data_IF_937871692557
#
_entry.id   IF_937871692557
#
_cell.length_a   1.000
_cell.length_b   1.000
_cell.length_c   1.000
_cell.angle_alpha   90.00
_cell.angle_beta   90.00
_cell.angle_gamma   90.00
#
_symmetry.space_group_name_H-M   'P 1'
#
loop_
_entity.id
_entity.type
_entity.pdbx_description
1 polymer ?
#
# COMPACT_ATOMS: atom_id res chain seq x y z
N UNK A 1 -73.25 -21.53 87.37
CA UNK A 1 -72.96 -20.44 87.84
C UNK A 1 -71.55 -20.00 87.29
N UNK A 2 -71.24 -19.33 86.34
CA UNK A 2 -70.75 -17.83 86.68
C UNK A 2 -68.77 -17.98 87.16
N UNK A 3 -68.04 -17.83 86.45
CA UNK A 3 -67.69 -15.90 86.20
C UNK A 3 -67.03 -16.37 84.96
N UNK A 4 -67.52 -16.03 83.38
CA UNK A 4 -66.52 -15.26 82.42
C UNK A 4 -66.05 -14.04 82.81
N UNK A 5 -64.77 -13.15 83.04
CA UNK A 5 -64.31 -12.52 83.71
C UNK A 5 -65.28 -11.48 82.30
N UNK A 6 -65.29 -10.19 82.67
CA UNK A 6 -65.99 -10.07 81.41
C UNK A 6 -65.17 -9.14 80.65
N UNK A 7 -65.39 -9.20 79.35
CA UNK A 7 -65.36 -8.29 78.02
C UNK A 7 -65.18 -6.64 78.35
N UNK A 8 -63.50 -6.61 78.35
CA UNK A 8 -63.19 -5.26 79.07
C UNK A 8 -62.32 -4.62 78.43
N UNK A 9 -62.04 -3.82 76.97
CA UNK A 9 -61.62 -3.10 76.40
C UNK A 9 -61.80 -3.93 74.87
N UNK A 10 -62.80 -3.70 74.27
CA UNK A 10 -62.59 -4.35 72.58
C UNK A 10 -63.34 -3.09 71.64
N UNK A 11 -63.88 -1.99 72.45
CA UNK A 11 -64.00 -1.23 71.22
C UNK A 11 -63.13 0.72 70.96
N UNK A 12 -61.76 0.51 71.34
CA UNK A 12 -61.03 1.37 70.97
C UNK A 12 -60.10 1.14 69.37
N UNK A 13 -60.86 1.72 68.55
CA UNK A 13 -59.81 1.61 67.31
C UNK A 13 -58.39 1.71 67.64
N UNK A 14 -57.69 2.49 68.45
CA UNK A 14 -56.79 1.80 68.74
C UNK A 14 -56.03 0.47 69.30
N UNK A 15 -56.86 -0.27 70.05
CA UNK A 15 -56.73 -1.53 70.63
C UNK A 15 -56.87 -2.40 70.05
N UNK A 16 -58.00 -2.39 68.95
CA UNK A 16 -58.16 -2.96 67.79
C UNK A 16 -56.96 -2.91 66.68
N UNK A 17 -56.01 -1.97 66.73
CA UNK A 17 -55.24 -2.08 65.41
C UNK A 17 -53.84 -2.69 66.33
N UNK A 18 -53.77 -2.22 67.37
CA UNK A 18 -52.26 -2.94 68.43
C UNK A 18 -52.90 -4.46 68.51
N UNK A 19 -53.72 -5.01 68.39
CA UNK A 19 -53.95 -6.28 68.31
C UNK A 19 -53.77 -7.26 66.98
N UNK A 20 -54.27 -6.22 66.14
CA UNK A 20 -54.09 -6.79 64.92
C UNK A 20 -52.85 -6.29 63.96
N UNK A 21 -52.28 -5.41 64.91
CA UNK A 21 -50.24 -5.80 64.36
C UNK A 21 -49.64 -7.02 65.27
N UNK A 22 -49.85 -6.52 66.35
CA UNK A 22 -49.31 -7.69 67.11
C UNK A 22 -49.76 -9.23 66.42
N UNK A 23 -50.80 -9.48 65.78
CA UNK A 23 -51.25 -10.94 65.01
C UNK A 23 -50.71 -11.03 64.08
N UNK A 24 -50.43 -9.45 63.17
CA UNK A 24 -49.12 -10.02 62.00
C UNK A 24 -48.21 -10.32 62.39
N UNK A 25 -47.27 -9.63 63.10
CA UNK A 25 -45.92 -9.91 63.53
C UNK A 25 -46.05 -11.54 64.14
N UNK A 26 -46.66 -11.72 65.01
CA UNK A 26 -47.01 -13.57 65.22
C UNK A 26 -46.60 -14.21 64.06
N UNK A 27 -47.52 -13.50 62.89
CA UNK A 27 -47.65 -14.39 61.99
C UNK A 27 -46.25 -14.28 61.10
N UNK A 28 -45.94 -13.06 61.37
CA UNK A 28 -44.35 -13.50 60.57
C UNK A 28 -43.43 -14.11 61.64
N UNK A 29 -43.25 -14.29 62.76
CA UNK A 29 -42.12 -14.74 63.58
C UNK A 29 -42.56 -16.33 63.49
N UNK A 30 -43.70 -17.14 63.44
CA UNK A 30 -44.19 -18.34 63.03
C UNK A 30 -43.98 -18.38 61.38
N UNK A 31 -44.18 -17.86 60.36
CA UNK A 31 -43.27 -18.35 59.19
C UNK A 31 -41.62 -18.13 58.88
N UNK A 32 -41.20 -17.27 60.23
CA UNK A 32 -39.51 -17.50 59.79
C UNK A 32 -39.40 -18.58 60.66
N UNK A 33 -39.75 -19.21 61.73
CA UNK A 33 -39.50 -20.04 62.73
C UNK A 33 -39.71 -21.51 61.80
N UNK A 34 -41.05 -21.61 60.75
CA UNK A 34 -41.32 -22.57 59.72
C UNK A 34 -39.74 -23.11 58.42
N UNK A 35 -39.41 -21.65 58.59
CA UNK A 35 -38.12 -22.14 57.46
C UNK A 35 -36.66 -22.34 58.37
N UNK A 36 -36.76 -21.73 59.51
CA UNK A 36 -35.15 -21.89 59.76
C UNK A 36 -35.52 -23.52 60.70
N UNK A 37 -36.22 -23.95 60.97
CA UNK A 37 -36.39 -25.38 61.70
C UNK A 37 -37.50 -26.54 60.39
N UNK A 38 -36.68 -26.54 59.51
CA UNK A 38 -37.96 -27.43 57.95
C UNK A 38 -37.70 -29.13 58.20
N UNK A 39 -37.65 -29.69 59.25
CA UNK A 39 -37.09 -31.05 59.65
C UNK A 39 -37.82 -31.29 61.32
N UNK A 40 -37.63 -30.33 61.97
CA UNK A 40 -37.88 -30.07 63.33
C UNK A 40 -38.89 -29.35 64.04
N UNK A 41 -39.70 -30.26 64.86
CA UNK A 41 -40.59 -29.39 65.83
C UNK A 41 -40.25 -27.91 66.11
N UNK A 42 -40.45 -26.43 65.95
CA UNK A 42 -40.46 -25.59 66.98
C UNK A 42 -40.78 -25.79 68.46
N UNK A 43 -39.79 -25.51 69.08
CA UNK A 43 -40.21 -25.99 70.99
C UNK A 43 -41.16 -24.81 71.36
N UNK A 44 -41.91 -25.45 71.91
CA UNK A 44 -42.99 -25.02 72.74
C UNK A 44 -42.42 -23.16 73.57
N UNK A 45 -43.02 -22.09 73.26
CA UNK A 45 -42.27 -20.72 73.96
C UNK A 45 -43.98 -20.25 74.26
N UNK A 46 -43.59 -19.55 75.66
CA UNK A 46 -44.59 -18.75 75.72
C UNK A 46 -44.87 -17.33 75.12
N UNK A 47 -46.42 -16.96 74.56
CA UNK A 47 -46.53 -16.08 73.22
C UNK A 47 -46.47 -14.75 74.17
N UNK A 48 -45.68 -14.15 75.36
CA UNK A 48 -45.96 -12.84 75.31
C UNK A 48 -45.07 -11.77 74.71
N UNK A 49 -45.44 -9.82 74.76
CA UNK A 49 -45.04 -9.52 74.31
C UNK A 49 -43.68 -8.99 74.35
N UNK A 50 -43.20 -9.49 75.29
CA UNK A 50 -41.82 -9.24 75.32
C UNK A 50 -40.77 -10.59 74.80
N UNK A 51 -41.51 -11.60 74.47
CA UNK A 51 -41.09 -13.00 73.61
C UNK A 51 -41.23 -12.52 72.00
N UNK A 52 -41.85 -11.55 71.61
CA UNK A 52 -42.71 -11.35 70.30
C UNK A 52 -41.42 -10.19 69.77
N UNK A 53 -40.99 -9.13 70.80
CA UNK A 53 -40.18 -8.53 70.80
C UNK A 53 -38.32 -9.39 70.57
N UNK A 54 -38.44 -10.02 71.07
CA UNK A 54 -37.44 -10.68 71.34
C UNK A 54 -36.77 -11.52 69.88
N UNK A 55 -37.81 -12.05 69.67
CA UNK A 55 -38.00 -13.27 68.13
C UNK A 55 -38.23 -12.48 67.37
N UNK A 56 -38.59 -11.15 67.11
CA UNK A 56 -38.61 -10.28 66.03
C UNK A 56 -37.47 -9.71 65.79
N UNK A 57 -36.24 -9.28 66.87
CA UNK A 57 -35.27 -8.69 66.79
C UNK A 57 -34.08 -9.89 66.77
N UNK A 58 -34.16 -11.25 67.24
CA UNK A 58 -33.83 -12.16 66.54
C UNK A 58 -33.84 -12.15 65.37
N UNK A 59 -35.06 -12.54 64.49
CA UNK A 59 -35.35 -12.45 63.11
C UNK A 59 -34.74 -11.77 62.10
N UNK A 60 -35.02 -10.25 62.62
CA UNK A 60 -34.26 -9.19 62.06
C UNK A 60 -32.64 -9.19 61.81
N UNK A 61 -31.91 -9.65 63.02
CA UNK A 61 -30.28 -9.84 63.40
C UNK A 61 -30.03 -11.10 62.51
N UNK A 62 -30.66 -12.18 62.50
CA UNK A 62 -30.44 -13.66 61.32
C UNK A 62 -30.81 -12.85 59.89
N UNK A 63 -31.87 -12.76 59.58
CA UNK A 63 -31.85 -11.93 57.91
C UNK A 63 -30.49 -10.86 57.70
N UNK A 64 -30.26 -10.15 58.45
CA UNK A 64 -29.29 -9.10 58.53
C UNK A 64 -27.45 -9.70 58.11
N UNK A 65 -27.56 -10.52 58.91
CA UNK A 65 -26.55 -11.73 58.95
C UNK A 65 -26.51 -12.76 58.23
N UNK A 66 -27.60 -13.45 57.60
CA UNK A 66 -27.66 -13.71 56.09
C UNK A 66 -27.05 -12.92 54.70
N UNK A 67 -27.94 -11.53 54.75
CA UNK A 67 -27.71 -11.09 53.54
C UNK A 67 -26.17 -10.54 53.70
N UNK A 68 -25.49 -10.33 54.74
CA UNK A 68 -23.87 -9.99 54.99
C UNK A 68 -23.34 -11.11 54.30
N UNK A 69 -23.57 -12.55 54.70
CA UNK A 69 -23.07 -13.63 54.20
C UNK A 69 -22.89 -13.74 52.56
N UNK A 70 -24.09 -13.56 52.69
CA UNK A 70 -24.20 -13.63 51.13
C UNK A 70 -23.87 -12.77 50.05
N UNK A 71 -23.71 -11.35 50.67
CA UNK A 71 -22.30 -10.47 50.12
C UNK A 71 -21.43 -10.72 49.78
N UNK A 72 -20.60 -11.34 51.39
CA UNK A 72 -19.29 -11.68 51.58
C UNK A 72 -19.31 -13.16 50.66
N UNK A 73 -19.76 -13.70 50.46
CA UNK A 73 -19.55 -15.03 49.54
C UNK A 73 -19.54 -14.44 48.11
N UNK A 74 -20.70 -13.62 47.94
CA UNK A 74 -20.27 -12.64 46.08
C UNK A 74 -19.16 -12.14 46.49
N UNK A 75 -18.71 -11.34 46.80
CA UNK A 75 -17.12 -10.47 46.95
C UNK A 75 -15.77 -11.79 46.70
N UNK A 76 -16.20 -12.62 47.49
CA UNK A 76 -15.10 -13.63 47.35
C UNK A 76 -15.21 -14.48 46.67
N UNK A 77 -16.55 -14.70 45.68
CA UNK A 77 -16.54 -15.23 44.25
C UNK A 77 -15.97 -14.21 43.31
N UNK A 78 -16.14 -13.19 43.48
CA UNK A 78 -15.94 -11.84 42.28
C UNK A 78 -14.24 -11.72 42.74
N UNK A 79 -13.60 -11.26 43.47
CA UNK A 79 -12.56 -11.23 44.00
C UNK A 79 -11.53 -12.35 43.19
N UNK A 80 -11.86 -13.97 43.68
CA UNK A 80 -11.28 -15.12 43.08
C UNK A 80 -11.78 -15.36 41.96
N UNK A 81 -12.70 -14.59 41.21
CA UNK A 81 -12.70 -15.02 39.19
C UNK A 81 -11.48 -13.57 39.17
N UNK A 82 -11.42 -12.58 39.74
CA UNK A 82 -10.50 -11.54 39.09
C UNK A 82 -8.75 -11.97 39.52
N UNK A 83 -8.84 -12.76 40.52
CA UNK A 83 -7.32 -13.19 40.53
C UNK A 83 -7.03 -14.31 39.69
N UNK A 84 -8.08 -15.59 39.28
CA UNK A 84 -7.95 -15.88 38.62
C UNK A 84 -7.57 -15.71 36.49
N UNK A 85 -8.44 -14.66 36.88
CA UNK A 85 -8.03 -13.58 35.20
C UNK A 85 -7.00 -13.47 35.30
N UNK A 86 -6.65 -12.51 36.47
CA UNK A 86 -5.63 -11.69 36.48
C UNK A 86 -4.18 -13.26 36.28
N UNK A 87 -4.23 -14.15 36.65
CA UNK A 87 -3.27 -15.24 36.51
C UNK A 87 -3.05 -15.64 35.23
N UNK A 88 -4.28 -15.98 34.87
CA UNK A 88 -4.46 -16.50 33.25
C UNK A 88 -3.69 -15.31 32.56
N UNK A 89 -4.28 -14.11 31.92
CA UNK A 89 -3.20 -12.77 31.68
C UNK A 89 -2.04 -13.06 31.60
N UNK A 90 -1.25 -13.09 33.11
CA UNK A 90 -0.09 -13.23 33.65
C UNK A 90 0.45 -14.51 32.79
N UNK A 91 0.12 -15.84 32.58
CA UNK A 91 0.81 -16.85 32.37
C UNK A 91 0.52 -16.81 30.71
N UNK A 92 -0.34 -16.06 30.41
CA UNK A 92 -0.17 -16.10 28.96
C UNK A 92 1.37 -14.63 28.45
N UNK A 93 1.08 -13.89 29.16
CA UNK A 93 2.39 -12.67 29.29
C UNK A 93 3.23 -13.47 28.89
N UNK A 94 3.88 -13.94 30.42
CA UNK A 94 4.87 -14.83 30.51
C UNK A 94 5.20 -15.96 29.75
N UNK A 95 4.64 -16.89 28.61
CA UNK A 95 4.50 -17.28 27.85
C UNK A 95 5.07 -16.46 26.53
N UNK A 96 4.03 -15.46 26.08
CA UNK A 96 4.69 -14.72 25.24
C UNK A 96 6.21 -14.17 25.41
N UNK A 97 6.60 -13.79 26.64
CA UNK A 97 7.88 -13.50 26.53
C UNK A 97 9.10 -14.58 26.72
N UNK A 98 8.47 -15.51 27.06
CA UNK A 98 9.50 -16.90 26.94
C UNK A 98 9.86 -16.95 25.44
N UNK A 99 8.38 -17.22 24.59
CA UNK A 99 8.90 -17.28 23.27
C UNK A 99 9.06 -16.26 22.62
N UNK A 100 9.22 -14.66 22.84
CA UNK A 100 9.96 -14.14 22.28
C UNK A 100 11.47 -13.77 22.64
N UNK A 101 11.76 -14.23 23.84
CA UNK A 101 13.26 -14.46 24.60
C UNK A 101 13.48 -15.97 23.30
N UNK A 102 12.99 -16.86 23.22
CA UNK A 102 13.14 -17.93 22.36
C UNK A 102 13.60 -17.79 20.93
N UNK A 103 12.98 -16.93 20.62
CA UNK A 103 12.97 -16.54 18.88
C UNK A 103 14.44 -15.50 19.10
N UNK A 104 14.24 -14.75 20.34
CA UNK A 104 15.57 -13.65 19.97
C UNK A 104 16.98 -14.71 20.23
N UNK A 105 16.98 -15.49 21.25
CA UNK A 105 18.22 -16.33 21.31
C UNK A 105 18.39 -17.69 19.97
N UNK A 106 17.31 -17.76 19.26
CA UNK A 106 17.18 -18.75 18.20
C UNK A 106 17.61 -17.74 16.64
N UNK A 107 17.69 -16.48 17.04
CA UNK A 107 17.93 -15.79 15.54
C UNK A 107 19.19 -15.65 15.32
N UNK A 108 20.04 -16.03 14.14
CA UNK A 108 21.22 -16.22 13.34
C UNK A 108 21.39 -14.26 13.54
N UNK A 109 22.85 -14.16 13.47
CA UNK A 109 23.70 -12.87 12.90
C UNK A 109 22.72 -12.54 12.15
N UNK A 110 22.85 -13.19 11.04
CA UNK A 110 22.22 -12.39 9.92
C UNK A 110 20.62 -11.92 9.75
N UNK A 111 19.98 -12.80 11.03
CA UNK A 111 18.49 -12.61 10.97
C UNK A 111 18.74 -11.19 11.98
N UNK A 112 19.16 -11.17 12.77
CA UNK A 112 19.64 -10.22 13.85
C UNK A 112 19.73 -8.84 13.31
N UNK A 113 20.80 -8.67 11.93
CA UNK A 113 21.14 -7.70 11.64
C UNK A 113 20.34 -7.02 10.26
N UNK A 114 19.38 -8.47 9.40
CA UNK A 114 18.31 -7.48 8.83
C UNK A 114 17.19 -7.10 9.48
N UNK A 115 16.64 -7.39 10.93
CA UNK A 115 15.44 -6.62 11.89
C UNK A 115 16.16 -5.52 12.35
N UNK A 116 17.67 -5.55 12.34
CA UNK A 116 17.89 -3.76 12.69
C UNK A 116 18.10 -3.31 11.76
N UNK A 117 18.46 -3.40 10.89
CA UNK A 117 18.10 -2.72 9.03
C UNK A 117 16.43 -2.54 8.99
N UNK A 118 16.14 -3.31 9.20
CA UNK A 118 14.48 -3.04 8.70
C UNK A 118 14.04 -2.24 10.25
N UNK A 119 14.50 -1.94 11.12
CA UNK A 119 13.82 -0.87 12.31
C UNK A 119 13.95 0.56 11.73
N UNK A 120 15.77 0.43 11.26
CA UNK A 120 15.91 1.65 10.87
C UNK A 120 15.52 2.31 9.62
N UNK A 121 14.94 1.35 8.97
CA UNK A 121 14.82 1.86 7.97
C UNK A 121 13.56 2.36 8.05
N UNK A 122 12.51 1.57 8.90
CA UNK A 122 11.08 2.04 9.44
C UNK A 122 11.27 3.71 10.51
N UNK A 123 12.20 3.51 10.97
CA UNK A 123 12.51 4.91 11.91
C UNK A 123 12.53 6.10 10.58
N UNK A 124 13.54 6.00 9.61
CA UNK A 124 13.87 6.58 8.39
C UNK A 124 12.32 6.93 7.79
N UNK A 125 11.42 5.92 7.61
CA UNK A 125 10.21 6.29 7.01
C UNK A 125 9.49 6.83 7.96
N UNK A 126 9.38 6.80 9.40
CA UNK A 126 8.57 7.37 9.92
C UNK A 126 7.41 6.65 10.03
N UNK A 127 7.61 5.59 9.89
CA UNK A 127 5.83 4.81 10.02
C UNK A 127 5.78 3.84 11.60
N UNK A 128 4.66 4.46 12.16
CA UNK A 128 4.09 3.84 12.88
C UNK A 128 4.12 1.99 13.52
N UNK A 129 3.67 1.56 12.13
CA UNK A 129 3.10 0.15 12.05
C UNK A 129 4.15 -0.75 10.67
N UNK A 130 5.45 -1.03 10.68
CA UNK A 130 6.57 -1.06 9.70
C UNK A 130 5.62 -2.83 9.42
N UNK A 131 5.01 -2.95 7.99
CA UNK A 131 5.20 -4.50 7.41
C UNK A 131 6.43 -4.11 6.71
N UNK A 132 6.63 -5.83 6.80
CA UNK A 132 7.77 -6.04 5.96
C UNK A 132 7.74 -5.97 4.16
N UNK A 133 6.48 -6.21 4.06
CA UNK A 133 6.34 -5.99 2.60
C UNK A 133 5.78 -4.03 2.34
N UNK A 134 5.39 -3.52 3.14
CA UNK A 134 5.48 -2.20 2.96
C UNK A 134 6.86 -1.41 2.85
N UNK A 135 7.78 -1.64 3.87
CA UNK A 135 9.02 -1.00 4.06
C UNK A 135 9.72 -2.03 2.74
N UNK A 136 9.56 -2.92 2.02
CA UNK A 136 9.79 -3.54 0.77
C UNK A 136 9.57 -2.65 0.01
N UNK A 137 8.27 -2.09 -0.41
CA UNK A 137 7.91 -1.47 -2.00
C UNK A 137 8.33 -0.35 -1.83
N UNK A 138 8.45 0.20 -0.33
CA UNK A 138 9.35 1.47 -0.29
C UNK A 138 10.36 1.69 -0.80
N UNK A 139 11.43 1.01 0.02
CA UNK A 139 12.76 0.78 -0.51
C UNK A 139 12.88 0.51 -2.12
N UNK A 140 12.20 -0.64 -2.69
CA UNK A 140 12.11 -0.31 -4.03
C UNK A 140 11.74 0.49 -4.65
N UNK A 141 11.20 1.56 -4.23
CA UNK A 141 10.60 2.77 -4.67
C UNK A 141 11.53 4.02 -4.66
N UNK A 142 12.20 3.83 -3.62
CA UNK A 142 13.01 4.49 -3.27
C UNK A 142 14.79 4.37 -4.32
N UNK A 143 14.61 3.11 -4.70
CA UNK A 143 16.12 2.22 -5.47
C UNK A 143 15.92 3.09 -6.80
N UNK A 144 14.41 2.82 -7.12
CA UNK A 144 13.88 3.34 -8.67
C UNK A 144 13.78 5.27 -8.50
N UNK A 145 13.61 5.74 -7.66
CA UNK A 145 13.96 7.13 -7.82
C UNK A 145 15.43 7.31 -7.95
N UNK A 146 16.39 6.88 -6.94
CA UNK A 146 17.94 7.03 -7.12
C UNK A 146 17.97 6.48 -8.46
N UNK A 147 18.55 5.57 -8.90
CA UNK A 147 18.45 5.23 -10.64
C UNK A 147 18.15 5.71 -11.07
N UNK A 148 16.96 6.79 -11.39
CA UNK A 148 16.04 7.67 -12.10
C UNK A 148 17.16 9.29 -12.31
N UNK A 149 17.46 9.40 -10.87
CA UNK A 149 17.88 10.72 -10.57
C UNK A 149 19.60 10.41 -11.39
N UNK A 150 20.47 9.17 -10.71
CA UNK A 150 21.89 8.66 -11.35
C UNK A 150 21.14 8.74 -13.00
N UNK A 151 20.54 8.37 -13.77
CA UNK A 151 20.53 8.30 -14.92
C UNK A 151 20.01 10.05 -15.58
N UNK A 152 19.08 10.98 -15.01
CA UNK A 152 19.30 12.11 -15.24
C UNK A 152 20.30 12.70 -14.94
N UNK A 153 21.55 12.36 -13.90
CA UNK A 153 22.74 12.92 -14.05
C UNK A 153 23.54 12.69 -15.20
N UNK A 154 23.35 11.36 -15.24
CA UNK A 154 24.76 11.09 -16.74
C UNK A 154 24.39 11.66 -18.20
N UNK A 155 22.74 12.12 -18.31
CA UNK A 155 21.93 12.93 -19.56
C UNK A 155 22.99 14.23 -19.57
N UNK A 156 22.24 14.89 -17.81
CA UNK A 156 23.10 16.11 -17.90
C UNK A 156 24.37 15.97 -18.37
N UNK A 157 25.41 15.69 -17.60
CA UNK A 157 26.70 15.29 -17.96
C UNK A 157 26.99 15.27 -19.30
N UNK A 158 26.28 14.31 -20.19
CA UNK A 158 26.51 14.33 -21.89
C UNK A 158 25.84 15.73 -22.89
N UNK A 159 25.21 16.23 -22.38
CA UNK A 159 24.45 17.44 -22.75
C UNK A 159 25.36 18.65 -22.14
N UNK A 160 25.71 18.61 -21.25
CA UNK A 160 26.83 19.72 -20.65
C UNK A 160 28.08 19.78 -21.68
N UNK A 161 28.76 18.30 -21.64
CA UNK A 161 29.72 17.99 -22.58
C UNK A 161 29.44 18.73 -24.26
N UNK A 162 28.19 17.95 -24.67
CA UNK A 162 28.04 18.28 -25.85
C UNK A 162 27.93 20.02 -26.13
N UNK A 163 27.28 21.04 -25.43
CA UNK A 163 27.23 22.12 -25.30
C UNK A 163 28.87 22.87 -25.14
N UNK A 164 29.47 22.24 -24.27
CA UNK A 164 30.88 22.91 -24.55
C UNK A 164 31.43 22.26 -25.49
N UNK A 165 31.47 21.32 -26.30
CA UNK A 165 32.07 21.40 -27.39
C UNK A 165 31.41 21.73 -28.22
N UNK A 166 29.80 22.57 -28.66
CA UNK A 166 29.89 23.46 -29.51
C UNK A 166 30.60 24.84 -29.24
N UNK A 167 29.72 24.91 -28.20
CA UNK A 167 30.70 26.54 -27.77
C UNK A 167 31.88 26.19 -28.07
N UNK A 168 32.64 25.93 -27.49
CA UNK A 168 34.56 25.36 -28.33
C UNK A 168 34.49 25.99 -29.77
N UNK A 169 33.69 25.15 -30.70
CA UNK A 169 33.56 25.16 -32.27
C UNK A 169 33.17 26.11 -32.66
N UNK A 170 31.98 26.62 -32.31
CA UNK A 170 31.49 27.92 -32.49
C UNK A 170 32.61 29.28 -32.00
N UNK A 171 33.38 29.32 -30.97
CA UNK A 171 34.18 29.95 -30.86
C UNK A 171 35.81 29.96 -31.62
N UNK A 172 35.57 28.93 -31.78
CA UNK A 172 36.66 28.60 -33.28
C UNK A 172 36.61 29.21 -34.27
N UNK A 173 35.01 29.04 -34.84
CA UNK A 173 34.44 29.38 -35.83
C UNK A 173 34.65 31.25 -35.58
N UNK A 174 34.09 31.56 -34.81
CA UNK A 174 34.19 33.23 -34.69
C UNK A 174 35.49 33.80 -35.12
N UNK A 175 36.35 32.94 -34.01
CA UNK A 175 38.19 33.34 -34.40
C UNK A 175 38.56 33.51 -35.56
N UNK A 176 38.29 32.12 -36.70
CA UNK A 176 38.35 31.72 -37.67
C UNK A 176 37.80 33.43 -38.83
N UNK A 177 36.37 33.46 -38.55
CA UNK A 177 35.70 34.72 -39.35
C UNK A 177 36.55 35.75 -38.87
N UNK A 178 37.18 36.28 -37.58
CA UNK A 178 37.68 37.32 -36.93
C UNK A 178 38.97 37.60 -37.56
N UNK A 179 39.56 36.36 -37.64
CA UNK A 179 41.27 36.75 -38.42
C UNK A 179 40.85 36.61 -39.54
N UNK A 180 39.89 37.20 -40.41
CA UNK A 180 39.78 37.92 -41.75
C UNK A 180 39.55 39.46 -41.56
N UNK A 181 40.53 40.56 -41.59
CA UNK A 181 40.84 41.37 -42.51
C UNK A 181 42.21 41.53 -42.75
N UNK A 182 42.72 41.85 -43.99
CA UNK A 182 43.13 43.21 -44.69
C UNK A 182 44.29 42.12 -45.42
N UNK A 183 44.14 41.87 -46.65
CA UNK A 183 45.25 41.76 -47.37
C UNK A 183 45.20 42.91 -48.21
N UNK A 184 46.14 43.77 -48.00
CA UNK A 184 46.50 44.55 -48.69
C UNK A 184 46.09 45.28 -50.24
N UNK A 185 46.28 47.00 -49.98
CA UNK A 185 46.12 47.76 -51.41
C UNK A 185 46.51 49.09 -50.95
N UNK A 186 48.28 49.01 -50.58
CA UNK A 186 48.70 50.42 -50.99
C UNK A 186 48.77 50.37 -52.67
N UNK A 187 48.09 51.43 -53.45
CA UNK A 187 48.67 51.55 -54.50
C UNK A 187 48.32 53.24 -55.10
N UNK A 188 48.87 54.39 -54.62
CA UNK A 188 48.65 55.45 -55.07
C UNK A 188 49.30 55.45 -56.41
N UNK A 189 47.79 56.01 -57.35
CA UNK A 189 48.32 56.49 -58.77
C UNK A 189 46.60 57.37 -58.83
N UNK A 190 47.08 58.60 -59.40
CA UNK A 190 46.54 59.77 -59.67
C UNK A 190 45.82 59.84 -61.21
N UNK A 191 44.76 59.97 -61.85
CA UNK A 191 44.50 60.95 -62.67
C UNK A 191 42.58 60.62 -62.84
N UNK A 192 42.13 61.43 -63.55
CA UNK A 192 40.93 61.71 -64.00
C UNK A 192 40.20 61.19 -65.38
N UNK A 193 39.60 60.74 -65.81
CA UNK A 193 38.42 61.20 -66.89
C UNK A 193 37.06 60.57 -66.75
N UNK A 194 36.36 61.27 -66.88
CA UNK A 194 35.01 60.69 -67.12
C UNK A 194 34.69 59.96 -68.51
N UNK A 195 33.89 58.97 -68.40
CA UNK A 195 33.09 58.62 -69.58
C UNK A 195 32.07 57.43 -69.12
N UNK A 196 30.41 58.17 -69.20
CA UNK A 196 29.34 57.55 -68.77
C UNK A 196 29.35 55.94 -70.05
N UNK A 197 28.81 55.21 -68.91
CA UNK A 197 27.61 54.32 -69.46
C UNK A 197 27.81 53.09 -68.34
N UNK A 198 26.83 53.19 -67.81
CA UNK A 198 25.51 52.27 -66.90
C UNK A 198 26.74 50.93 -66.66
N UNK A 199 26.88 50.85 -65.35
CA UNK A 199 27.46 49.16 -64.66
C UNK A 199 26.54 49.41 -63.59
N UNK A 200 25.34 49.25 -63.19
CA UNK A 200 25.09 48.52 -62.23
C UNK A 200 25.53 47.08 -61.38
N UNK A 201 27.36 47.55 -60.50
CA UNK A 201 27.75 46.39 -60.00
C UNK A 201 26.86 45.57 -59.13
N UNK A 202 26.30 45.14 -58.83
CA UNK A 202 25.58 44.28 -57.63
C UNK A 202 26.97 44.30 -56.77
N UNK A 203 26.55 44.83 -55.47
CA UNK A 203 26.82 44.59 -54.48
C UNK A 203 26.97 43.19 -53.75
N UNK A 204 27.74 42.17 -54.29
CA UNK A 204 28.20 40.89 -53.90
C UNK A 204 27.97 40.70 -52.18
N UNK A 205 27.33 41.07 -51.59
CA UNK A 205 26.92 40.76 -50.49
C UNK A 205 26.32 39.37 -50.48
N UNK A 206 26.66 38.63 -49.48
CA UNK A 206 26.61 37.25 -49.08
C UNK A 206 24.82 36.92 -49.51
N UNK A 207 24.55 36.27 -50.26
CA UNK A 207 23.30 35.40 -51.11
C UNK A 207 23.31 34.31 -49.73
N UNK A 208 22.39 34.44 -49.19
CA UNK A 208 21.94 32.80 -48.54
C UNK A 208 21.78 32.12 -49.33
N UNK A 209 22.17 30.54 -49.46
CA UNK A 209 21.96 29.56 -50.48
C UNK A 209 20.59 28.96 -50.32
N UNK A 210 19.87 29.08 -52.14
CA UNK A 210 18.28 29.04 -52.31
C UNK A 210 17.95 28.07 -51.64
N UNK A 211 18.42 27.10 -51.49
CA UNK A 211 18.27 26.06 -50.36
C UNK A 211 18.07 26.72 -49.10
N UNK A 212 18.19 27.61 -48.32
CA UNK A 212 18.38 27.88 -47.13
C UNK A 212 16.83 28.42 -47.07
N UNK A 213 16.72 29.19 -47.97
CA UNK A 213 15.64 30.28 -48.70
C UNK A 213 14.16 29.18 -48.60
N UNK A 214 14.39 27.67 -49.23
CA UNK A 214 13.25 27.24 -49.42
C UNK A 214 12.76 26.19 -48.23
N UNK A 215 14.05 26.26 -47.30
CA UNK A 215 13.86 25.59 -46.00
C UNK A 215 13.26 26.14 -44.95
N UNK A 216 13.75 27.54 -45.55
CA UNK A 216 13.18 28.73 -43.78
C UNK A 216 11.55 28.44 -44.30
N UNK A 217 11.04 28.85 -45.39
CA UNK A 217 9.70 29.08 -46.27
C UNK A 217 9.04 27.84 -45.97
N UNK A 218 9.33 26.68 -45.99
CA UNK A 218 8.52 25.59 -45.14
C UNK A 218 8.53 25.62 -43.55
N UNK A 219 9.50 26.08 -42.94
CA UNK A 219 9.66 26.40 -41.24
C UNK A 219 8.55 26.97 -41.15
N UNK A 220 8.67 28.36 -41.88
CA UNK A 220 7.28 29.23 -41.75
C UNK A 220 6.14 28.68 -42.35
N UNK A 221 6.07 28.44 -43.01
CA UNK A 221 4.37 27.50 -43.46
C UNK A 221 4.11 26.28 -42.80
N UNK A 222 5.16 25.34 -42.11
CA UNK A 222 5.03 24.59 -40.93
C UNK A 222 4.57 25.68 -39.58
N UNK A 223 5.76 26.46 -39.07
CA UNK A 223 4.51 27.37 -37.85
C UNK A 223 3.67 28.40 -38.31
N UNK A 224 3.05 28.49 -39.46
CA UNK A 224 1.79 29.41 -39.69
C UNK A 224 0.95 28.17 -39.52
N UNK A 225 0.78 27.04 -39.91
CA UNK A 225 -0.04 25.65 -40.00
C UNK A 225 -0.46 25.46 -38.41
N UNK A 226 0.68 25.40 -37.58
CA UNK A 226 0.79 24.99 -36.29
C UNK A 226 0.26 26.16 -35.48
N UNK A 227 0.12 27.37 -36.19
CA UNK A 227 0.02 28.21 -35.13
C UNK A 227 -1.06 28.58 -35.28
N UNK A 228 -2.47 28.03 -36.51
CA UNK A 228 -3.38 28.40 -36.84
C UNK A 228 -4.07 27.53 -35.80
N UNK A 229 -3.49 25.88 -35.75
CA UNK A 229 -4.17 24.97 -34.72
C UNK A 229 -4.13 25.55 -33.49
N UNK A 230 -3.25 26.10 -33.04
CA UNK A 230 -3.27 26.93 -31.35
C UNK A 230 -4.68 27.82 -30.56
N UNK A 231 -5.52 28.08 -31.59
CA UNK A 231 -6.71 28.68 -31.25
C UNK A 231 -7.69 27.17 -30.64
N UNK A 232 -7.58 26.24 -31.96
CA UNK A 232 -8.54 25.11 -32.20
C UNK A 232 -7.94 24.16 -30.67
N UNK A 233 -7.00 23.97 -30.04
CA UNK A 233 -6.34 23.06 -29.05
C UNK A 233 -6.53 24.36 -27.97
N UNK A 234 -6.21 25.50 -28.26
CA UNK A 234 -7.06 26.34 -26.84
C UNK A 234 -8.51 25.71 -26.58
N UNK A 235 -9.29 26.21 -27.59
CA UNK A 235 -11.07 25.92 -27.71
C UNK A 235 -11.68 24.17 -27.06
N UNK A 236 -10.55 23.75 -27.99
CA UNK A 236 -10.95 22.04 -27.03
C UNK A 236 -10.43 21.71 -25.43
N UNK A 237 -9.32 22.51 -24.80
CA UNK A 237 -8.94 22.76 -23.92
C UNK A 237 -9.76 23.19 -22.77
N UNK A 238 -10.01 24.66 -23.28
CA UNK A 238 -11.56 25.26 -22.38
C UNK A 238 -13.02 24.75 -22.44
N UNK A 239 -13.58 23.79 -23.86
CA UNK A 239 -14.32 23.11 -24.02
C UNK A 239 -13.99 22.02 -22.76
N UNK A 240 -13.08 21.38 -22.80
CA UNK A 240 -12.54 20.41 -22.15
C UNK A 240 -12.51 20.27 -20.46
N UNK A 241 -12.18 21.67 -20.03
CA UNK A 241 -12.38 22.44 -18.76
C UNK A 241 -13.53 22.55 -18.30
N UNK A 242 -14.81 23.28 -18.83
CA UNK A 242 -16.51 23.61 -19.07
C UNK A 242 -16.85 22.47 -18.88
N UNK A 243 -16.65 21.58 -19.94
CA UNK A 243 -17.22 19.81 -19.45
C UNK A 243 -16.77 19.17 -18.18
N UNK A 244 -15.73 19.61 -17.36
CA UNK A 244 -15.42 18.95 -16.21
C UNK A 244 -16.04 19.85 -14.74
N UNK A 245 -16.63 21.54 -15.40
CA UNK A 245 -17.75 21.74 -14.35
C UNK A 245 -18.85 21.75 -14.64
N UNK A 246 -19.28 20.11 -13.93
CA UNK A 246 -20.82 19.93 -13.68
C UNK A 246 -21.62 20.38 -12.48
N UNK A 247 -23.12 20.68 -12.03
CA UNK A 247 -23.58 21.57 -11.39
C UNK A 247 -23.67 21.04 -10.28
N UNK A 248 -22.94 21.01 -8.93
CA UNK A 248 -23.60 20.74 -7.94
C UNK A 248 -22.50 22.26 -6.98
N UNK A 249 -23.32 23.71 -6.90
CA UNK A 249 -23.32 24.23 -5.40
C UNK A 249 -23.78 25.54 -5.92
N UNK A 250 -25.30 25.77 -5.73
CA UNK A 250 -26.10 26.69 -5.64
C UNK A 250 -25.99 27.13 -3.97
N UNK A 251 -25.16 27.90 -3.63
CA UNK A 251 -25.14 29.31 -2.21
C UNK A 251 -23.92 29.98 -2.26
N UNK A 252 -24.63 31.03 -2.17
CA UNK A 252 -24.23 32.21 -1.59
C UNK A 252 -22.15 32.81 -2.03
N UNK A 253 -21.95 33.72 -2.23
CA UNK A 253 -21.52 35.04 -1.97
C UNK A 253 -19.68 34.68 -1.83
N UNK A 254 -19.46 36.11 -2.30
CA UNK A 254 -18.40 36.25 -2.91
C UNK A 254 -17.09 36.82 -2.11
N UNK A 255 -15.89 36.46 -1.79
CA UNK A 255 -14.79 36.96 -1.37
C UNK A 255 -13.44 36.42 -2.16
N UNK A 256 -12.61 36.72 -2.80
CA UNK A 256 -10.86 36.89 -2.63
C UNK A 256 -10.20 35.57 -1.53
N UNK A 257 -9.54 35.15 -2.40
CA UNK A 257 -8.26 34.24 -2.45
C UNK A 257 -7.58 33.76 -4.07
N UNK A 258 -6.22 33.90 -3.87
CA UNK A 258 -5.59 33.58 -4.86
C UNK A 258 -5.22 31.92 -4.96
N UNK A 259 -5.09 31.24 -6.13
CA UNK A 259 -5.25 30.19 -6.66
C UNK A 259 -4.12 28.84 -6.47
N UNK A 260 -4.59 27.36 -5.53
CA UNK A 260 -3.58 27.07 -5.86
C UNK A 260 -3.49 25.92 -6.83
N UNK A 261 -2.07 25.82 -6.98
CA UNK A 261 -1.50 24.68 -8.37
C UNK A 261 -2.37 23.95 -8.50
N UNK A 262 -2.17 23.39 -9.93
CA UNK A 262 -2.84 22.49 -10.50
C UNK A 262 -2.62 21.09 -10.26
N UNK A 263 -3.70 20.36 -9.12
CA UNK A 263 -3.32 18.97 -9.00
C UNK A 263 -4.22 18.62 -10.16
N UNK A 264 -3.69 17.48 -11.03
CA UNK A 264 -4.41 16.75 -12.06
C UNK A 264 -4.92 15.74 -11.19
N UNK A 265 -6.11 15.69 -10.85
CA UNK A 265 -6.84 14.74 -10.08
C UNK A 265 -7.37 14.02 -11.53
N UNK A 266 -6.54 13.05 -11.84
CA UNK A 266 -6.58 11.98 -12.73
C UNK A 266 -7.68 11.19 -12.35
N UNK A 267 -9.04 11.32 -12.62
CA UNK A 267 -10.39 10.56 -12.56
C UNK A 267 -10.00 8.92 -12.88
N UNK A 268 -11.09 8.46 -11.29
CA UNK A 268 -10.46 7.13 -11.14
C UNK A 268 -11.07 6.49 -12.37
N UNK A 269 -12.14 6.39 -13.18
CA UNK A 269 -12.80 5.98 -14.67
C UNK A 269 -11.52 5.99 -15.81
N UNK A 270 -10.76 6.68 -15.81
CA UNK A 270 -9.33 7.33 -16.72
C UNK A 270 -8.75 6.32 -15.96
N UNK A 271 -8.14 6.57 -15.18
CA UNK A 271 -7.04 4.88 -14.43
C UNK A 271 -7.35 3.48 -15.03
N UNK A 272 -8.86 3.50 -14.68
CA UNK A 272 -9.47 2.27 -14.62
C UNK A 272 -8.94 1.46 -16.55
N UNK A 273 -9.33 2.96 -17.22
CA UNK A 273 -9.45 2.09 -19.09
C UNK A 273 -8.28 2.36 -19.27
N UNK A 274 -7.13 3.31 -18.68
CA UNK A 274 -5.16 2.92 -18.84
C UNK A 274 -5.13 1.68 -18.40
N UNK A 275 -5.55 1.27 -17.43
CA UNK A 275 -5.26 -0.04 -16.38
C UNK A 275 -5.46 -0.86 -17.48
N UNK A 276 -7.14 -0.68 -18.64
CA UNK A 276 -7.28 -2.31 -19.39
C UNK A 276 -6.41 -2.15 -20.51
N UNK A 277 -6.13 -0.92 -20.77
CA UNK A 277 -5.30 -0.83 -21.77
C UNK A 277 -3.57 -1.79 -21.88
N UNK A 278 -3.30 -1.37 -20.43
CA UNK A 278 -2.21 -1.75 -20.22
C UNK A 278 -1.78 -2.96 -19.73
N UNK A 279 -3.28 -3.84 -19.46
CA UNK A 279 -3.41 -5.54 -19.28
C UNK A 279 -3.24 -5.82 -20.62
N UNK A 280 -4.31 -5.19 -22.24
CA UNK A 280 -3.95 -5.92 -23.15
C UNK A 280 -2.46 -5.57 -23.33
N UNK A 281 -1.55 -4.65 -23.18
CA UNK A 281 -0.44 -4.81 -24.07
C UNK A 281 0.30 -5.90 -23.17
N UNK A 282 0.31 -5.74 -21.60
CA UNK A 282 1.08 -6.71 -21.21
C UNK A 282 0.66 -8.04 -21.51
N UNK A 283 -0.63 -8.91 -21.97
CA UNK A 283 -0.66 -10.10 -22.81
C UNK A 283 -0.46 -10.01 -23.75
N UNK A 284 -0.55 -8.75 -24.75
CA UNK A 284 0.35 -9.21 -26.09
C UNK A 284 1.79 -9.43 -26.08
N UNK A 285 2.44 -8.69 -24.84
CA UNK A 285 3.97 -8.67 -24.65
C UNK A 285 4.60 -10.34 -24.15
N UNK A 286 3.05 -10.33 -23.37
CA UNK A 286 3.30 -12.39 -23.05
C UNK A 286 3.45 -13.20 -24.03
N UNK A 287 2.32 -12.70 -24.88
CA UNK A 287 2.35 -13.64 -26.40
C UNK A 287 3.43 -14.12 -27.05
N UNK A 288 4.31 -12.27 -27.07
CA UNK A 288 5.24 -12.02 -28.14
C UNK A 288 6.48 -12.92 -27.25
N UNK A 289 6.62 -12.68 -25.91
CA UNK A 289 7.86 -13.54 -25.07
C UNK A 289 7.18 -14.63 -25.59
N UNK A 290 6.18 -15.56 -25.30
CA UNK A 290 6.35 -16.92 -25.63
C UNK A 290 6.96 -17.27 -26.90
N UNK A 291 6.17 -16.29 -27.85
CA UNK A 291 6.72 -16.79 -29.45
C UNK A 291 8.10 -16.58 -29.52
N UNK A 292 8.97 -15.68 -28.68
CA UNK A 292 10.67 -15.28 -28.88
C UNK A 292 11.26 -16.37 -28.18
N UNK A 293 10.69 -16.69 -27.15
CA UNK A 293 11.12 -17.93 -26.18
C UNK A 293 11.40 -19.16 -27.14
N UNK A 294 10.56 -19.24 -28.00
CA UNK A 294 10.63 -20.53 -29.01
C UNK A 294 11.60 -20.73 -29.51
N UNK A 295 12.68 -19.25 -30.29
CA UNK A 295 13.79 -19.08 -30.89
C UNK A 295 14.68 -18.32 -30.23
N UNK A 296 14.54 -18.65 -28.82
CA UNK A 296 15.63 -18.54 -27.75
C UNK A 296 17.20 -19.13 -28.31
N UNK A 297 18.04 -18.93 -28.21
CA UNK A 297 19.67 -18.99 -28.59
C UNK A 297 19.99 -19.37 -30.07
N UNK A 298 18.94 -18.66 -31.05
CA UNK A 298 18.81 -18.53 -32.47
C UNK A 298 20.02 -17.20 -32.97
N UNK A 299 21.01 -16.69 -33.28
CA UNK A 299 21.07 -15.87 -34.01
C UNK A 299 20.67 -15.26 -34.97
N UNK A 300 20.39 -13.46 -34.50
CA UNK A 300 19.71 -12.60 -35.28
C UNK A 300 19.26 -12.48 -36.81
N UNK A 301 19.91 -13.34 -37.33
CA UNK A 301 20.50 -13.60 -38.99
C UNK A 301 19.94 -14.81 -39.22
N UNK A 302 19.02 -14.95 -40.27
CA UNK A 302 17.87 -15.96 -40.06
C UNK A 302 19.07 -17.18 -41.24
N UNK A 303 20.34 -16.57 -42.00
CA UNK A 303 21.25 -17.41 -42.55
C UNK A 303 22.13 -18.13 -41.67
N UNK A 304 22.16 -17.55 -40.41
CA UNK A 304 23.23 -17.83 -39.37
C UNK A 304 22.42 -18.86 -38.67
N UNK A 305 21.16 -19.13 -38.27
CA UNK A 305 20.32 -19.50 -37.72
C UNK A 305 20.09 -20.88 -38.33
N UNK A 306 19.54 -20.79 -39.26
CA UNK A 306 19.81 -21.99 -40.25
C UNK A 306 20.91 -23.11 -40.69
N UNK A 307 22.32 -22.41 -40.28
CA UNK A 307 23.60 -23.70 -40.43
C UNK A 307 23.45 -23.74 -39.36
N UNK A 308 23.30 -23.22 -37.79
CA UNK A 308 23.15 -23.73 -36.52
C UNK A 308 22.18 -24.82 -36.28
N UNK A 309 20.88 -24.68 -36.99
CA UNK A 309 20.11 -25.77 -36.81
C UNK A 309 20.28 -27.34 -38.06
N UNK A 310 21.17 -26.87 -38.90
CA UNK A 310 21.49 -27.85 -39.34
C UNK A 310 22.78 -28.04 -39.27
N UNK A 311 23.58 -27.73 -38.28
CA UNK A 311 24.48 -28.40 -37.36
C UNK A 311 24.15 -29.31 -36.55
N UNK A 312 23.38 -28.90 -35.54
CA UNK A 312 22.22 -30.11 -34.77
C UNK A 312 21.72 -30.99 -34.95
N UNK A 313 20.83 -30.85 -36.31
CA UNK A 313 20.41 -31.91 -36.80
C UNK A 313 21.46 -32.97 -37.73
N UNK A 314 22.54 -32.34 -38.01
CA UNK A 314 23.78 -33.60 -38.17
C UNK A 314 24.42 -34.27 -37.00
N UNK A 315 24.21 -33.45 -36.18
CA UNK A 315 24.95 -34.29 -34.53
C UNK A 315 24.14 -34.98 -34.24
N UNK A 316 22.19 -35.13 -34.25
CA UNK A 316 21.72 -35.53 -33.77
C UNK A 316 21.80 -37.27 -34.41
N UNK A 317 21.44 -36.91 -35.99
CA UNK A 317 21.66 -37.90 -36.90
C UNK A 317 22.80 -39.11 -36.76
N UNK A 318 24.27 -38.55 -35.96
CA UNK A 318 25.38 -38.89 -35.71
C UNK A 318 25.31 -39.76 -34.45
N UNK A 319 24.19 -39.12 -33.74
CA UNK A 319 23.83 -39.65 -32.36
C UNK A 319 22.80 -40.91 -32.53
N UNK A 320 21.92 -40.60 -33.65
CA UNK A 320 21.06 -41.97 -33.74
C UNK A 320 21.57 -42.73 -34.42
N UNK A 321 22.62 -42.61 -35.67
CA UNK A 321 23.35 -43.97 -36.00
C UNK A 321 24.32 -44.30 -35.08
N UNK A 322 25.13 -44.02 -34.44
CA UNK A 322 25.98 -44.57 -32.99
C UNK A 322 24.76 -45.64 -32.37
N UNK A 323 23.85 -45.10 -31.84
CA UNK A 323 22.98 -45.65 -30.99
C UNK A 323 22.74 -46.79 -31.78
N UNK A 324 22.07 -46.90 -33.09
CA UNK A 324 21.38 -47.91 -34.35
C UNK A 324 22.29 -49.18 -34.13
N UNK A 325 24.37 -48.48 -34.53
CA UNK A 325 25.01 -49.70 -34.96
C UNK A 325 25.06 -50.14 -33.17
N UNK A 326 25.43 -49.74 -32.07
CA UNK A 326 25.34 -49.89 -30.64
C UNK A 326 24.56 -51.12 -30.53
N UNK A 327 23.27 -50.83 -30.57
CA UNK A 327 21.66 -51.73 -30.63
C UNK A 327 21.89 -52.69 -31.86
N UNK A 328 22.30 -52.73 -32.60
CA UNK A 328 22.29 -53.99 -33.97
C UNK A 328 23.67 -54.68 -33.60
N UNK A 329 25.41 -54.22 -32.88
CA UNK A 329 26.11 -54.90 -32.29
C UNK A 329 25.50 -55.91 -30.92
N UNK A 330 24.81 -55.11 -30.15
CA UNK A 330 23.41 -55.98 -29.18
C UNK A 330 23.06 -57.08 -29.91
N UNK A 331 22.11 -56.87 -30.81
CA UNK A 331 21.82 -57.68 -31.20
C UNK A 331 22.24 -58.77 -32.00
N UNK A 332 23.26 -58.62 -32.60
CA UNK A 332 24.21 -59.87 -33.35
C UNK A 332 25.05 -60.77 -31.98
N UNK A 333 25.07 -60.26 -30.60
CA UNK A 333 25.60 -60.76 -29.85
C UNK A 333 24.34 -61.51 -29.25
N UNK A 334 23.44 -61.25 -28.72
CA UNK A 334 21.93 -62.03 -28.72
C UNK A 334 20.92 -62.71 -28.83
N UNK A 335 21.82 -62.40 -30.77
CA UNK A 335 20.99 -63.61 -31.58
C UNK A 335 21.63 -65.52 -31.65
N UNK A 336 21.09 -65.93 -31.57
CA UNK A 336 22.00 -67.43 -31.74
C UNK A 336 22.34 -67.97 -33.04
N UNK A 337 23.29 -67.64 -33.53
CA UNK A 337 23.99 -67.98 -34.65
C UNK A 337 23.14 -69.58 -35.27
N UNK A 338 22.37 -69.48 -36.21
CA UNK A 338 22.08 -71.36 -36.46
C UNK A 338 23.19 -71.34 -37.35
N UNK A 339 23.72 -72.48 -36.64
CA UNK A 339 24.96 -73.14 -37.04
C UNK A 339 24.30 -74.41 -38.36
N UNK A 340 24.58 -73.82 -39.93
CA UNK A 340 23.98 -74.27 -40.81
C UNK A 340 24.82 -75.69 -40.94
N UNK A 341 24.38 -76.79 -40.90
CA UNK A 341 24.75 -78.31 -40.78
C UNK A 341 24.56 -78.27 -42.21
N UNK A 342 25.92 -78.99 -42.79
CA UNK A 342 26.02 -80.20 -44.45
C UNK A 342 24.16 -80.78 -44.23
#
# INVERSE_FOLDING_TARGET
MAHFPPTTAIFSPSVARAAASAAKDWSYVDAWLSRNFPSRPVPPFERNADTLRALLALASANEQADEERVLLSRLESEALSQLQQSHTSSIIEDARAAILTSIETSLTREGTAALEALAQLALQLNTPLPTPSFLGTELLGLSVQLAKIEQTLSRIDTLTSYITTESTHLANISAEIDTKPSTTSDDDYDNNDEHNANTSKSSDGYHPSPALAKSNLDVQRRIKTLSARLPELRDKLVSLSSSSTSPYSASSSPAKQPPPLPQQVISIPEIRKEEEVYLALLQEKKDLDAQLSAFAGLPHDTAAARGELEGLRRELRKMTQQRDSVFEGLVERETPKKTGRR
#
